data_IF_213702951959
#
_entry.id   IF_213702951959
#
_cell.length_a   1.000
_cell.length_b   1.000
_cell.length_c   1.000
_cell.angle_alpha   90.00
_cell.angle_beta   90.00
_cell.angle_gamma   90.00
#
_symmetry.space_group_name_H-M   'P 1'
#
loop_
_entity.id
_entity.type
_entity.pdbx_description
1 polymer ?
#
# COMPACT_ATOMS: atom_id res chain seq x y z
N UNK A 1 11.25 -4.48 19.39
CA UNK A 1 10.71 -4.49 18.14
C UNK A 1 9.26 -3.67 18.65
N UNK A 2 8.56 -2.54 17.60
CA UNK A 2 7.67 -1.41 18.00
C UNK A 2 6.36 -2.43 18.31
N UNK A 3 5.68 -2.08 19.69
CA UNK A 3 4.79 -2.90 19.51
C UNK A 3 3.51 -2.59 18.94
N UNK A 4 3.44 -1.56 18.19
CA UNK A 4 2.87 -0.59 17.24
C UNK A 4 2.57 -1.16 16.08
N UNK A 5 3.66 -1.37 15.29
CA UNK A 5 3.68 -2.21 13.77
C UNK A 5 3.83 -3.93 14.65
N UNK A 6 3.92 -4.73 15.12
CA UNK A 6 3.63 -5.78 15.57
C UNK A 6 2.10 -6.00 15.59
N UNK A 7 1.30 -4.90 16.24
CA UNK A 7 -0.04 -5.26 16.25
C UNK A 7 -0.16 -4.45 14.49
N UNK A 8 -0.02 -3.59 14.11
CA UNK A 8 -0.07 -3.54 12.43
C UNK A 8 -0.19 -4.82 11.71
N UNK A 9 1.07 -5.23 12.02
CA UNK A 9 1.40 -6.47 10.82
C UNK A 9 0.11 -7.66 11.63
N UNK A 10 -0.28 -7.97 12.63
CA UNK A 10 -1.04 -8.72 12.87
C UNK A 10 -2.24 -8.28 11.97
N UNK A 11 -2.83 -7.44 12.48
CA UNK A 11 -3.95 -6.44 11.51
C UNK A 11 -3.75 -6.79 10.17
N UNK A 12 -2.80 -6.58 9.28
CA UNK A 12 -2.85 -6.82 8.01
C UNK A 12 -2.73 -8.07 7.75
N UNK A 13 -1.72 -8.96 8.07
CA UNK A 13 -2.31 -10.51 8.27
C UNK A 13 -3.27 -11.24 7.96
N UNK A 14 -4.20 -11.18 9.52
CA UNK A 14 -5.96 -10.91 9.77
C UNK A 14 -6.64 -10.65 8.04
N UNK A 15 -6.63 -9.61 7.73
CA UNK A 15 -7.08 -8.80 6.49
C UNK A 15 -6.80 -9.59 5.39
N UNK A 16 -5.51 -9.56 5.16
CA UNK A 16 -4.96 -11.16 3.77
C UNK A 16 -5.56 -12.21 3.75
N UNK A 17 -5.85 -12.74 4.99
CA UNK A 17 -6.22 -14.14 5.15
C UNK A 17 -7.71 -14.13 5.45
N UNK A 18 -8.76 -12.74 5.33
CA UNK A 18 -9.93 -12.71 5.40
C UNK A 18 -10.41 -12.64 3.97
N UNK A 19 -9.66 -11.51 3.27
CA UNK A 19 -9.57 -11.51 2.10
C UNK A 19 -9.49 -12.59 1.09
N UNK A 20 -8.68 -13.56 1.50
CA UNK A 20 -8.21 -14.63 0.74
C UNK A 20 -9.57 -15.60 0.65
N UNK A 21 -10.44 -15.81 1.52
CA UNK A 21 -11.51 -16.54 2.34
C UNK A 21 -12.88 -16.32 1.11
N UNK A 22 -12.67 -14.65 0.53
CA UNK A 22 -13.75 -14.11 -0.19
C UNK A 22 -14.30 -15.10 -0.75
N UNK A 23 -15.53 -15.62 -1.59
CA UNK A 23 -16.12 -16.06 -2.62
C UNK A 23 -15.99 -15.16 -3.94
N UNK A 24 -15.61 -13.74 -4.02
CA UNK A 24 -15.76 -12.92 -4.62
C UNK A 24 -14.14 -12.33 -4.51
N UNK A 25 -13.30 -12.87 -4.65
CA UNK A 25 -11.94 -12.83 -4.09
C UNK A 25 -11.09 -12.38 -5.62
N UNK A 26 -11.57 -13.27 -6.70
CA UNK A 26 -10.64 -13.41 -7.93
C UNK A 26 -11.68 -11.92 -8.97
N UNK A 27 -12.76 -11.64 -8.15
CA UNK A 27 -13.22 -10.28 -9.19
C UNK A 27 -12.52 -9.17 -8.58
N UNK A 28 -12.42 -9.33 -7.13
CA UNK A 28 -11.55 -7.75 -6.52
C UNK A 28 -9.96 -8.01 -6.82
N UNK A 29 -9.41 -9.12 -6.73
CA UNK A 29 -8.15 -9.24 -7.14
C UNK A 29 -7.57 -8.93 -8.56
N UNK A 30 -8.49 -9.07 -9.64
CA UNK A 30 -8.82 -8.89 -11.32
C UNK A 30 -9.22 -6.72 -10.92
N UNK A 31 -10.32 -6.66 -10.27
CA UNK A 31 -9.63 -5.01 -10.20
C UNK A 31 -8.38 -3.62 -9.83
N UNK A 32 -7.93 -4.98 -8.93
CA UNK A 32 -7.00 -4.07 -8.45
C UNK A 32 -5.63 -4.63 -9.69
N UNK A 33 -5.36 -5.26 -9.80
CA UNK A 33 -4.20 -6.03 -10.84
C UNK A 33 -4.63 -6.17 -12.63
N UNK A 34 -5.64 -6.09 -12.46
CA UNK A 34 -6.13 -6.56 -14.19
C UNK A 34 -6.22 -8.21 -14.11
N UNK A 35 -6.36 -8.57 -15.64
CA UNK A 35 -6.80 -9.99 -15.91
C UNK A 35 -6.07 -10.72 -16.57
N UNK A 36 -4.54 -9.90 -17.13
CA UNK A 36 -3.51 -10.55 -17.82
C UNK A 36 -2.05 -10.40 -16.80
N UNK A 37 -2.22 -11.17 -15.88
CA UNK A 37 -1.13 -11.86 -15.10
C UNK A 37 -0.98 -13.20 -15.06
N UNK A 38 0.22 -13.62 -14.10
CA UNK A 38 0.67 -15.26 -14.04
C UNK A 38 -0.28 -15.35 -12.87
N UNK A 39 -1.89 -15.99 -13.24
CA UNK A 39 -2.59 -16.66 -12.96
C UNK A 39 -2.05 -17.92 -11.61
N UNK A 40 -1.29 -18.06 -11.88
CA UNK A 40 -0.50 -19.60 -10.98
C UNK A 40 0.07 -18.90 -10.19
N UNK A 41 0.62 -18.12 -10.29
CA UNK A 41 1.87 -17.00 -9.10
C UNK A 41 0.51 -17.00 -7.96
N UNK A 42 -0.30 -15.76 -8.67
CA UNK A 42 -1.76 -15.49 -7.64
C UNK A 42 -2.33 -16.45 -6.75
N UNK A 43 -2.39 -17.33 -7.61
CA UNK A 43 -3.08 -18.81 -6.56
C UNK A 43 -2.26 -19.22 -5.57
N UNK A 44 -1.22 -18.99 -5.52
CA UNK A 44 0.10 -19.83 -4.51
C UNK A 44 -0.19 -18.56 -3.71
N UNK A 45 0.16 -17.50 -3.77
CA UNK A 45 -0.23 -16.27 -2.93
C UNK A 45 -1.47 -16.67 -2.20
N UNK A 46 -2.51 -16.53 -2.62
CA UNK A 46 -3.83 -16.54 -2.16
C UNK A 46 -3.75 -18.08 -1.16
N UNK A 47 -3.60 -18.97 -1.40
CA UNK A 47 -3.05 -20.34 -0.43
C UNK A 47 -2.63 -20.26 0.56
N UNK A 48 -1.37 -19.27 0.35
CA UNK A 48 -0.09 -19.24 1.49
C UNK A 48 -0.79 -18.23 2.40
N UNK A 49 -1.50 -17.30 1.94
CA UNK A 49 -2.61 -16.28 2.58
C UNK A 49 -4.21 -16.95 3.79
N UNK A 50 -4.13 -17.77 3.21
CA UNK A 50 -5.23 -18.70 3.60
C UNK A 50 -4.86 -19.62 4.60
N UNK A 51 -3.40 -20.80 4.88
CA UNK A 51 -2.83 -21.11 5.50
C UNK A 51 -1.89 -20.11 6.55
N UNK A 52 -2.23 -18.78 6.71
CA UNK A 52 -1.86 -18.04 7.57
C UNK A 52 0.03 -18.04 7.18
N UNK A 53 0.83 -18.39 6.31
CA UNK A 53 2.10 -18.31 5.56
C UNK A 53 2.15 -16.75 4.98
N UNK A 54 2.97 -16.10 5.46
CA UNK A 54 3.60 -14.57 5.30
C UNK A 54 5.14 -14.38 4.80
N UNK A 55 5.36 -15.80 4.72
CA UNK A 55 6.59 -15.59 4.84
C UNK A 55 7.52 -15.24 3.24
N UNK A 56 6.53 -15.28 2.46
CA UNK A 56 6.88 -14.70 1.06
C UNK A 56 6.80 -13.26 0.95
N UNK A 57 6.11 -12.69 2.14
CA UNK A 57 5.68 -10.43 2.21
C UNK A 57 7.19 -10.40 1.93
N UNK A 58 7.70 -9.45 1.56
CA UNK A 58 8.72 -8.48 1.88
C UNK A 58 9.18 -8.08 2.96
N UNK A 59 10.69 -8.10 3.18
CA UNK A 59 10.91 -7.40 4.71
C UNK A 59 10.85 -6.14 4.85
N UNK A 60 10.39 -5.29 6.07
CA UNK A 60 10.49 -3.87 6.36
C UNK A 60 11.25 -3.63 7.12
N UNK A 61 12.05 -2.17 6.16
CA UNK A 61 13.03 -1.31 6.93
C UNK A 61 12.41 0.03 7.12
N UNK A 62 12.70 0.10 8.44
CA UNK A 62 12.20 1.86 8.88
C UNK A 62 13.26 2.72 8.71
N UNK A 63 12.79 3.59 7.79
CA UNK A 63 13.66 4.61 7.93
C UNK A 63 13.54 6.04 7.92
N UNK A 64 14.31 7.39 8.27
CA UNK A 64 13.98 8.92 8.56
C UNK A 64 12.70 8.96 7.83
N UNK A 65 12.04 9.57 8.03
CA UNK A 65 11.32 10.40 7.03
C UNK A 65 11.45 10.96 6.37
N UNK A 66 12.96 11.66 6.28
CA UNK A 66 13.55 12.63 5.80
C UNK A 66 13.77 11.86 4.49
N UNK A 67 14.09 10.29 4.61
CA UNK A 67 14.36 9.65 3.11
C UNK A 67 13.33 9.18 2.39
N UNK A 68 12.61 9.20 3.01
CA UNK A 68 11.05 9.14 1.53
C UNK A 68 10.09 9.81 1.88
N UNK A 69 10.79 11.20 1.85
CA UNK A 69 10.10 12.63 1.54
C UNK A 69 8.84 12.89 2.46
N UNK A 70 7.59 12.59 1.68
CA UNK A 70 6.26 12.78 2.09
C UNK A 70 5.44 11.41 1.92
N UNK A 71 6.10 10.41 1.68
CA UNK A 71 5.62 8.99 2.17
C UNK A 71 5.58 8.47 3.56
N UNK A 72 4.66 8.07 3.75
CA UNK A 72 4.46 6.81 5.08
C UNK A 72 5.37 5.67 4.91
N UNK A 73 4.82 5.06 3.83
CA UNK A 73 5.65 4.02 3.01
C UNK A 73 6.01 3.87 1.72
N UNK A 74 7.00 2.96 1.56
CA UNK A 74 7.36 2.71 0.01
C UNK A 74 7.32 1.14 0.14
N UNK A 75 7.22 0.80 -1.41
CA UNK A 75 8.17 -0.81 -2.15
C UNK A 75 8.86 -0.53 -3.03
N UNK A 76 9.77 -1.00 -2.62
CA UNK A 76 11.25 -1.19 -4.06
C UNK A 76 11.03 -2.85 -4.36
N UNK A 77 10.94 -3.04 -6.13
CA UNK A 77 10.81 -4.06 -5.83
C UNK A 77 12.48 -4.83 -6.73
N UNK A 78 13.10 -3.70 -7.10
CA UNK A 78 14.75 -4.62 -7.26
C UNK A 78 15.43 -5.16 -6.04
N UNK A 79 14.55 -4.67 -4.78
CA UNK A 79 15.08 -5.63 -3.43
C UNK A 79 14.36 -6.38 -2.71
N UNK A 80 13.30 -6.36 -3.06
CA UNK A 80 12.19 -6.34 -2.42
C UNK A 80 11.53 -6.14 -0.98
N UNK A 81 12.17 -4.82 -0.60
CA UNK A 81 11.73 -4.76 0.44
C UNK A 81 10.59 -3.60 0.33
N UNK A 82 10.19 -3.19 1.92
CA UNK A 82 9.14 -2.53 2.03
C UNK A 82 9.95 -1.38 3.41
N UNK A 83 9.67 -0.22 2.52
CA UNK A 83 10.42 0.87 3.66
C UNK A 83 9.09 1.70 4.36
N UNK A 84 9.13 1.69 5.94
CA UNK A 84 8.35 2.58 6.25
C UNK A 84 8.77 3.84 7.39
N UNK A 85 8.23 4.81 7.40
CA UNK A 85 8.91 6.28 8.07
C UNK A 85 9.11 6.01 9.78
N UNK A 86 9.84 6.33 10.19
CA UNK A 86 10.25 5.97 11.67
C UNK A 86 9.12 7.35 12.13
N UNK A 87 8.97 8.52 11.48
CA UNK A 87 8.13 9.70 12.44
C UNK A 87 6.83 8.92 11.96
N UNK A 88 6.01 7.87 10.91
CA UNK A 88 4.99 7.96 10.92
C UNK A 88 4.42 6.94 11.62
N UNK A 89 5.36 5.73 12.01
CA UNK A 89 5.39 4.79 12.99
C UNK A 89 5.07 5.28 14.06
N UNK A 90 5.83 6.31 14.75
CA UNK A 90 5.73 7.10 16.31
C UNK A 90 4.25 7.48 16.49
N UNK A 91 3.80 8.35 15.43
CA UNK A 91 2.53 8.82 15.26
C UNK A 91 1.23 8.64 14.84
N UNK A 92 1.49 7.26 14.34
CA UNK A 92 0.33 6.61 13.80
C UNK A 92 -0.89 5.36 14.81
N UNK A 93 -1.84 4.81 14.17
CA UNK A 93 -2.75 3.66 14.89
C UNK A 93 -1.91 2.89 14.26
N UNK A 94 -2.45 1.32 14.78
CA UNK A 94 -1.97 0.31 14.34
C UNK A 94 -2.67 -0.05 12.71
N UNK A 95 -3.86 0.42 12.62
CA UNK A 95 -5.22 -0.01 11.52
C UNK A 95 -3.96 1.56 10.23
N UNK A 96 -3.59 2.91 10.75
CA UNK A 96 -3.18 3.32 10.04
C UNK A 96 -1.72 3.12 9.29
N UNK A 97 -1.35 1.95 10.11
CA UNK A 97 0.33 1.38 9.57
C UNK A 97 -0.07 0.43 8.81
N UNK A 98 -1.66 -0.26 9.03
CA UNK A 98 -1.93 -1.54 8.48
C UNK A 98 -2.00 -0.92 7.23
N UNK A 99 -3.00 0.07 7.06
CA UNK A 99 -3.17 0.81 5.76
C UNK A 99 -2.32 0.82 4.59
N UNK A 100 -1.16 1.28 5.66
CA UNK A 100 0.03 1.44 4.60
C UNK A 100 0.79 -0.05 4.26
N UNK A 101 0.81 -0.78 5.30
CA UNK A 101 1.32 -2.32 5.07
C UNK A 101 0.51 -2.74 3.63
N UNK A 102 -0.53 -2.51 3.38
CA UNK A 102 -1.83 -3.71 2.13
C UNK A 102 -0.96 -2.69 1.29
N UNK A 103 -1.28 -1.57 1.18
CA UNK A 103 -0.56 -0.69 -0.18
C UNK A 103 0.52 -0.94 -0.81
N UNK A 104 1.90 -1.20 0.16
CA UNK A 104 3.11 -1.70 0.05
C UNK A 104 2.97 -3.31 -0.48
N UNK A 105 1.80 -3.80 0.73
CA UNK A 105 2.15 -5.18 -0.22
C UNK A 105 1.46 -5.30 -1.54
N UNK A 106 0.50 -4.35 -2.08
CA UNK A 106 -0.37 -4.48 -3.24
C UNK A 106 0.65 -4.47 -4.40
N UNK A 107 1.56 -3.60 -4.01
CA UNK A 107 2.86 -3.16 -5.27
C UNK A 107 3.88 -4.47 -5.21
N UNK A 108 4.01 -5.11 -4.05
CA UNK A 108 4.57 -6.33 -4.22
C UNK A 108 3.69 -7.51 -5.04
N UNK A 109 2.44 -7.80 -4.30
CA UNK A 109 1.54 -8.46 -5.47
C UNK A 109 1.85 -8.19 -6.77
N UNK A 110 2.12 -7.12 -7.54
CA UNK A 110 1.93 -6.44 -8.76
C UNK A 110 3.07 -6.98 -9.26
N UNK A 111 4.10 -6.40 -8.77
CA UNK A 111 5.21 -6.94 -9.42
C UNK A 111 5.91 -8.35 -9.43
N UNK A 112 5.12 -9.60 -8.21
CA UNK A 112 5.32 -10.62 -8.54
C UNK A 112 4.45 -11.21 -9.31
N UNK A 113 3.25 -11.19 -10.08
CA UNK A 113 2.21 -11.18 -11.01
C UNK A 113 2.88 -11.15 -12.31
N UNK A 114 2.56 -10.11 -12.70
CA UNK A 114 2.53 -8.92 -14.06
C UNK A 114 4.32 -8.69 -14.29
N UNK A 115 4.65 -8.63 -15.53
CA UNK A 115 5.59 -8.73 -16.45
C UNK A 115 5.65 -7.18 -16.61
N UNK A 116 4.84 -6.29 -16.21
CA UNK A 116 5.07 -4.57 -16.60
C UNK A 116 4.56 -4.40 -15.41
N UNK A 117 4.22 -3.05 -14.08
CA UNK A 117 3.76 -2.50 -13.77
C UNK A 117 2.15 -2.07 -14.31
N UNK A 118 1.31 -2.52 -13.23
CA UNK A 118 -0.16 -2.23 -13.44
C UNK A 118 -0.16 -0.67 -13.66
N UNK A 119 -1.26 -0.32 -14.60
CA UNK A 119 -0.99 1.37 -14.37
C UNK A 119 -2.01 2.06 -13.60
N UNK A 120 -0.94 3.16 -12.60
CA UNK A 120 -2.14 3.90 -11.60
C UNK A 120 -1.46 2.86 -10.38
N UNK A 121 -1.89 3.43 -9.18
CA UNK A 121 -1.97 2.98 -7.92
C UNK A 121 -2.74 1.56 -7.70
N UNK A 122 -2.26 0.83 -8.11
CA UNK A 122 -2.79 -0.35 -7.86
C UNK A 122 -2.49 -1.11 -6.51
N UNK A 123 -2.19 -0.85 -5.48
CA UNK A 123 -1.09 -0.91 -4.46
C UNK A 123 -2.29 -0.12 -3.60
N UNK A 124 -2.73 0.99 -3.75
CA UNK A 124 -3.97 2.11 -2.89
C UNK A 124 -5.64 1.51 -3.08
N UNK A 125 -5.60 0.72 -4.54
CA UNK A 125 -6.72 -0.01 -4.96
C UNK A 125 -6.80 -1.35 -4.43
N UNK A 126 -6.31 -2.05 -4.36
CA UNK A 126 -5.82 -3.63 -3.21
C UNK A 126 -6.03 -3.14 -2.03
N UNK A 127 -5.15 -2.27 -1.33
CA UNK A 127 -5.66 -2.21 0.23
C UNK A 127 -7.07 -1.37 0.49
N UNK A 128 -7.52 -0.43 -0.05
CA UNK A 128 -9.19 -0.57 -0.33
C UNK A 128 -9.92 -1.84 -0.24
N UNK A 129 -9.63 -2.65 -0.72
CA UNK A 129 -10.55 -3.86 -1.28
C UNK A 129 -10.53 -4.96 -0.26
N UNK A 130 -8.72 -5.13 0.29
CA UNK A 130 -8.67 -5.89 1.04
C UNK A 130 -9.06 -5.76 2.94
N UNK A 131 -9.41 -4.43 2.85
CA UNK A 131 -10.19 -3.66 3.93
C UNK A 131 -11.80 -3.74 3.97
N UNK A 132 -12.15 -4.55 2.67
CA UNK A 132 -13.72 -4.34 2.70
C UNK A 132 -14.49 -2.90 1.87
N UNK A 133 -13.86 -1.84 1.79
CA UNK A 133 -13.93 -1.24 0.99
C UNK A 133 -14.56 -0.75 -0.42
N UNK A 134 -15.33 -0.34 -0.68
CA UNK A 134 -16.06 -0.05 -1.92
C UNK A 134 -15.40 0.83 -2.77
N UNK A 135 -14.79 0.69 -4.05
CA UNK A 135 -14.64 1.87 -4.79
C UNK A 135 -15.69 2.00 -5.85
N UNK A 136 -16.23 3.04 -5.83
CA UNK A 136 -17.00 3.76 -6.94
C UNK A 136 -15.93 4.16 -7.97
N UNK A 137 -16.98 4.20 -9.57
CA UNK A 137 -16.33 4.20 -10.70
C UNK A 137 -15.17 5.36 -10.51
N UNK A 138 -15.42 6.66 -10.37
CA UNK A 138 -14.57 7.56 -10.22
C UNK A 138 -13.22 7.26 -9.16
N UNK A 139 -13.47 7.32 -8.18
CA UNK A 139 -12.40 7.11 -7.40
C UNK A 139 -11.71 5.86 -7.92
N UNK A 140 -12.03 4.85 -8.42
CA UNK A 140 -11.50 3.80 -9.14
C UNK A 140 -10.37 4.44 -10.22
N UNK A 141 -10.98 5.27 -11.31
CA UNK A 141 -10.99 5.90 -12.51
C UNK A 141 -9.26 7.04 -11.99
N UNK A 142 -9.48 7.19 -10.61
CA UNK A 142 -8.43 8.46 -10.05
C UNK A 142 -7.59 7.67 -9.82
N UNK A 143 -7.31 6.78 -9.38
CA UNK A 143 -6.61 5.92 -8.66
C UNK A 143 -5.77 5.22 -9.58
N UNK A 144 -6.27 4.76 -10.94
CA UNK A 144 -5.67 4.18 -12.20
C UNK A 144 -4.94 5.25 -12.83
N UNK A 145 -5.45 6.49 -12.29
CA UNK A 145 -4.52 7.97 -13.45
C UNK A 145 -3.40 7.91 -12.35
N UNK A 146 -2.98 7.57 -11.47
CA UNK A 146 -1.79 8.16 -10.83
C UNK A 146 -0.36 7.67 -11.16
N UNK A 147 0.37 8.44 -10.75
CA UNK A 147 1.54 8.10 -10.71
C UNK A 147 2.52 7.96 -9.27
N UNK A 148 2.78 6.58 -8.86
CA UNK A 148 3.27 6.74 -7.56
C UNK A 148 4.54 6.38 -7.53
N UNK A 149 5.37 6.34 -8.59
CA UNK A 149 6.41 5.98 -8.79
C UNK A 149 7.36 7.87 -8.49
N UNK A 150 8.63 6.99 -7.44
CA UNK A 150 9.73 7.75 -6.66
C UNK A 150 10.94 7.41 -7.28
N UNK A 151 12.13 8.38 -6.74
CA UNK A 151 13.31 7.55 -6.11
C UNK A 151 13.57 8.01 -4.88
N UNK A 152 14.20 7.34 -3.97
CA UNK A 152 14.53 7.04 -2.74
C UNK A 152 16.25 7.47 -2.87
N UNK A 153 17.00 7.64 -1.78
CA UNK A 153 18.24 7.45 -1.56
C UNK A 153 18.79 6.64 -0.28
N UNK A 154 18.72 5.61 -0.03
CA UNK A 154 19.34 4.55 1.14
C UNK A 154 20.93 4.65 1.23
N UNK A 155 21.08 4.66 1.64
CA UNK A 155 22.66 4.46 2.06
C UNK A 155 23.61 4.76 0.74
N UNK A 156 23.57 6.17 0.06
CA UNK A 156 24.14 6.87 -0.82
C UNK A 156 23.79 6.02 -2.34
N UNK A 157 22.94 4.78 -1.79
CA UNK A 157 22.22 4.13 -3.71
C UNK A 157 20.89 5.00 -3.42
N UNK A 158 20.49 5.62 -4.93
CA UNK A 158 19.41 5.28 -5.37
C UNK A 158 18.40 4.17 -6.03
N UNK A 159 17.20 4.33 -5.26
CA UNK A 159 16.41 3.38 -5.59
C UNK A 159 15.10 3.66 -5.51
N UNK A 160 14.91 2.90 -6.99
CA UNK A 160 12.96 3.14 -7.48
C UNK A 160 12.18 2.49 -6.71
N UNK A 161 10.86 3.42 -6.06
CA UNK A 161 10.19 2.62 -5.46
C UNK A 161 8.75 3.10 -5.94
N UNK A 162 7.70 2.37 -5.54
CA UNK A 162 6.24 2.83 -5.40
C UNK A 162 5.91 3.68 -4.21
N UNK A 163 5.12 4.44 -4.15
CA UNK A 163 4.90 5.39 -2.55
C UNK A 163 3.48 5.37 -2.63
N UNK A 164 3.49 5.74 -0.81
CA UNK A 164 1.44 6.45 -0.76
C UNK A 164 2.02 7.33 -1.49
N UNK A 165 0.95 7.72 -1.91
CA UNK A 165 0.30 9.29 -2.24
C UNK A 165 -0.15 10.10 -0.87
N UNK A 166 -0.82 10.78 -0.57
CA UNK A 166 -1.36 11.54 0.55
C UNK A 166 -2.95 11.34 -0.38
N UNK A 167 -3.39 10.62 -0.36
CA UNK A 167 -4.59 10.43 -0.63
C UNK A 167 -5.98 10.48 0.45
N UNK A 168 -6.90 11.55 0.64
CA UNK A 168 -7.75 11.36 1.80
C UNK A 168 -8.78 10.30 1.24
N UNK A 169 -9.75 9.92 2.24
CA UNK A 169 -10.73 9.16 1.57
C UNK A 169 -12.66 9.58 1.70
N UNK A 170 -13.19 9.21 1.35
CA UNK A 170 -14.59 9.62 1.64
C UNK A 170 -15.27 10.31 2.44
N UNK A 171 -14.56 10.21 3.51
CA UNK A 171 -14.92 10.64 5.14
C UNK A 171 -13.52 12.16 5.43
N UNK A 172 -14.65 12.70 6.34
CA UNK A 172 -13.62 13.84 7.01
C UNK A 172 -12.09 13.46 7.72
N UNK A 173 -11.48 13.56 7.24
CA UNK A 173 -9.68 13.79 7.06
C UNK A 173 -9.37 14.38 7.53
N UNK A 174 -8.06 14.26 8.29
CA UNK A 174 -6.95 15.21 8.94
C UNK A 174 -6.09 14.83 8.11
N UNK A 175 -5.42 15.84 6.83
CA UNK A 175 -4.33 15.17 6.01
C UNK A 175 -3.04 16.47 6.64
N UNK A 176 -1.84 16.16 6.99
CA UNK A 176 -1.34 16.75 6.78
C UNK A 176 0.06 17.04 6.33
N UNK A 177 0.61 17.63 5.27
CA UNK A 177 1.34 17.71 4.26
C UNK A 177 2.99 18.04 5.59
N UNK A 178 3.79 18.58 4.63
CA UNK A 178 5.33 18.60 5.01
C UNK A 178 5.79 20.03 4.81
N UNK A 179 7.10 20.81 5.09
CA UNK A 179 7.71 21.77 4.50
C UNK A 179 7.82 22.24 3.25
N UNK A 180 7.35 20.67 2.15
CA UNK A 180 8.24 21.07 0.89
C UNK A 180 6.95 21.75 0.49
N UNK A 181 6.67 20.94 -1.47
CA UNK A 181 5.85 21.25 -2.11
C UNK A 181 4.95 19.64 -2.48
N UNK A 182 3.50 19.66 -1.65
CA UNK A 182 2.93 18.67 -1.65
C UNK A 182 1.73 18.55 -2.32
N UNK A 183 1.28 17.51 -2.78
CA UNK A 183 0.23 16.85 -3.61
C UNK A 183 -0.64 16.46 -2.73
N UNK A 184 -2.03 16.70 -2.31
CA UNK A 184 -2.63 16.80 -1.52
C UNK A 184 -4.28 16.35 -2.33
N UNK A 185 -4.47 14.66 -2.25
CA UNK A 185 -5.70 15.14 -2.82
C UNK A 185 -6.59 14.26 -1.61
N UNK A 186 -7.54 15.25 -1.12
CA UNK A 186 -8.59 14.91 0.76
C UNK A 186 -9.55 14.11 0.10
N UNK A 187 -10.06 13.69 -1.10
CA UNK A 187 -10.82 12.84 -1.19
C UNK A 187 -12.70 13.67 -1.05
N UNK A 188 -13.52 12.83 -0.43
CA UNK A 188 -14.78 13.52 -0.36
C UNK A 188 -14.85 13.72 0.67
N UNK A 189 -15.52 14.58 1.38
CA UNK A 189 -16.30 15.02 2.82
C UNK A 189 -15.08 16.08 3.02
N UNK A 190 -15.87 16.27 4.66
CA UNK A 190 -15.02 17.91 5.21
C UNK A 190 -13.12 17.59 5.99
N UNK A 191 -12.99 18.17 5.02
CA UNK A 191 -11.27 17.69 5.36
C UNK A 191 -10.50 18.47 5.91
N UNK A 192 -9.39 18.35 7.12
CA UNK A 192 -8.18 19.64 7.37
C UNK A 192 -7.40 19.14 6.68
N UNK A 193 -6.59 19.75 5.78
CA UNK A 193 -5.74 20.24 5.19
C UNK A 193 -4.74 20.57 5.70
N UNK A 194 -3.73 20.12 6.43
CA UNK A 194 -2.79 21.35 6.95
C UNK A 194 -1.13 21.27 6.14
N UNK A 195 -0.89 22.11 5.22
CA UNK A 195 0.30 22.43 4.33
C UNK A 195 1.70 22.93 4.95
#
# INVERSE_FOLDING_TARGET
>A
MNTVLNSALTLTYNQLSTFADLDNFWNLFDTAFGTQYNRSGAEILRLQWLSGDFSQLPQIEILDGSILGNANGAYASSNNQIYLSANFLTTSTAEAISAVLLEEIGHFVDAHINLSDSAGDEGAIFAALVQGNSLDTTTLQALKAEDDHATITVNGQNIQVEQQNFTGTNGNDTITGTSGNDTINSGLGIDVVNG
#
